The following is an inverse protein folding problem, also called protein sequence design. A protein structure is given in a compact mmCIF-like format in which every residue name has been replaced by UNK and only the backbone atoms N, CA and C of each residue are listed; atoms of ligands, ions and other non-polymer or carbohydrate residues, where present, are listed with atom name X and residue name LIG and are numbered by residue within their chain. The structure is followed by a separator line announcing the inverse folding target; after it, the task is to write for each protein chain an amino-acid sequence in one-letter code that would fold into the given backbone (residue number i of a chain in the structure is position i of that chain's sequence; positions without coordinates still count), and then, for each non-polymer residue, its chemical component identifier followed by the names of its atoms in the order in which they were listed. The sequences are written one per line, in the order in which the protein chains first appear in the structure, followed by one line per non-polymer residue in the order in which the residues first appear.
data_IF_839734788721
#
_entry.id   IF_839734788721
#
_cell.length_a   1.000
_cell.length_b   1.000
_cell.length_c   1.000
_cell.angle_alpha   90.00
_cell.angle_beta   90.00
_cell.angle_gamma   90.00
#
_symmetry.space_group_name_H-M   'P 1'
#
loop_
_entity.id
_entity.type
_entity.pdbx_description
1 polymer ?
#
# COMPACT_ATOMS: atom_id res chain seq x y z
N UNK A 1 -21.24 -6.61 0.06
CA UNK A 1 -19.82 -5.56 -0.63
C UNK A 1 -19.89 -5.45 -1.74
N UNK A 2 -19.74 -4.73 -2.76
CA UNK A 2 -19.62 -4.44 -4.15
C UNK A 2 -18.23 -5.14 -4.46
N UNK A 3 -17.73 -5.30 -5.23
CA UNK A 3 -16.58 -5.59 -6.11
C UNK A 3 -15.46 -4.55 -6.28
N UNK A 4 -16.02 -2.91 -6.34
CA UNK A 4 -14.76 -2.11 -6.02
C UNK A 4 -14.76 -1.48 -4.41
N UNK A 5 -15.16 -2.18 -3.67
CA UNK A 5 -14.95 -2.02 -2.38
C UNK A 5 -14.15 -3.35 -1.69
N UNK A 6 -14.43 -4.59 -2.11
CA UNK A 6 -13.25 -5.41 -2.23
C UNK A 6 -11.77 -5.46 -2.78
N UNK A 7 -12.00 -4.77 -3.97
CA UNK A 7 -10.25 -4.57 -4.75
C UNK A 7 -9.84 -3.32 -4.09
N UNK A 8 -10.79 -2.55 -3.19
CA UNK A 8 -10.05 -1.10 -2.75
C UNK A 8 -9.50 -1.71 -1.61
N UNK A 9 -9.86 -2.58 -0.79
CA UNK A 9 -9.65 -3.25 0.55
C UNK A 9 -8.24 -4.22 0.55
N UNK A 10 -8.39 -4.95 -0.76
CA UNK A 10 -7.11 -5.50 -1.01
C UNK A 10 -6.28 -4.86 -1.48
N UNK A 11 -5.84 -3.77 -2.27
CA UNK A 11 -5.07 -3.06 -2.59
C UNK A 11 -4.40 -1.98 -2.01
N UNK A 12 -5.49 -1.74 -0.57
CA UNK A 12 -4.94 -1.27 0.55
C UNK A 12 -4.32 -1.83 1.74
N UNK A 13 -4.61 -3.85 1.43
CA UNK A 13 -3.49 -4.15 2.44
C UNK A 13 -2.30 -4.32 1.88
N UNK A 14 -2.31 -4.45 0.55
CA UNK A 14 -0.94 -4.56 -0.14
C UNK A 14 -0.30 -3.71 -0.29
N UNK A 15 -0.46 -2.46 0.06
CA UNK A 15 -0.18 -1.51 0.06
C UNK A 15 0.70 -1.35 1.25
N UNK A 16 -0.11 -1.15 1.98
CA UNK A 16 0.45 -1.79 3.60
C UNK A 16 1.68 -2.23 3.56
N UNK A 17 1.41 -3.39 3.45
CA UNK A 17 2.07 -4.52 3.44
C UNK A 17 3.33 -4.31 2.27
N UNK A 18 3.97 -3.80 1.44
CA UNK A 18 4.63 -2.72 1.02
C UNK A 18 5.42 -1.63 1.92
N UNK A 19 4.48 -1.11 2.97
CA UNK A 19 5.39 0.29 3.56
C UNK A 19 5.67 -0.37 4.98
N UNK A 20 5.19 -1.73 4.85
CA UNK A 20 5.83 -2.41 6.38
C UNK A 20 7.42 -2.76 5.63
N UNK A 21 6.82 -3.63 4.93
CA UNK A 21 8.61 -3.98 4.32
C UNK A 21 9.69 -3.08 4.32
N UNK A 22 9.43 -1.84 3.25
CA UNK A 22 10.24 -0.72 3.52
C UNK A 22 10.86 -0.20 4.37
N UNK A 23 9.81 -0.22 5.60
CA UNK A 23 9.94 0.68 7.21
C UNK A 23 11.19 -0.59 7.65
N UNK A 24 11.07 -2.02 7.66
CA UNK A 24 11.57 -2.63 7.95
C UNK A 24 13.27 -2.88 7.34
N UNK A 25 13.14 -2.42 6.13
CA UNK A 25 14.38 -2.66 5.25
C UNK A 25 15.38 -1.12 5.90
N UNK A 26 14.05 -0.20 5.80
CA UNK A 26 14.79 1.33 6.32
C UNK A 26 16.01 0.94 7.75
N UNK A 27 15.24 -0.35 8.48
CA UNK A 27 15.98 -0.11 10.11
C UNK A 27 17.03 -1.25 10.08
N UNK A 28 17.02 -1.75 8.67
CA UNK A 28 18.46 -2.58 8.75
C UNK A 28 19.97 -1.87 8.45
N UNK A 29 19.84 -0.54 8.44
CA UNK A 29 20.92 0.58 8.19
C UNK A 29 21.71 0.57 6.73
N UNK A 30 21.51 -0.14 5.62
CA UNK A 30 21.36 -0.30 4.25
C UNK A 30 19.95 0.20 3.58
N UNK A 31 20.26 1.61 3.57
CA UNK A 31 19.28 2.07 2.03
C UNK A 31 19.23 1.97 1.15
N UNK A 32 18.87 0.63 0.66
CA UNK A 32 18.52 0.18 -1.21
C UNK A 32 17.51 1.02 -1.71
N UNK A 33 18.47 1.23 -2.81
CA UNK A 33 17.42 0.97 -4.07
C UNK A 33 15.80 0.67 -3.97
N UNK A 34 15.80 -0.50 -3.83
CA UNK A 34 14.55 -1.52 -3.15
C UNK A 34 13.82 -0.87 -1.85
N UNK A 35 14.26 -0.07 -1.53
CA UNK A 35 13.91 0.52 0.22
C UNK A 35 12.78 1.00 -0.06
N UNK A 36 13.52 2.34 -0.93
CA UNK A 36 12.32 3.32 -1.81
C UNK A 36 11.34 2.98 -3.07
N UNK A 37 11.34 1.69 -3.74
CA UNK A 37 10.58 0.91 -4.24
C UNK A 37 8.88 0.82 -3.16
N UNK A 38 9.74 -0.28 -2.68
CA UNK A 38 8.47 -0.67 -1.49
C UNK A 38 7.42 0.22 -0.82
N UNK A 39 8.39 1.32 -0.27
CA UNK A 39 7.96 2.81 0.47
C UNK A 39 7.09 3.35 -0.38
N UNK A 40 7.36 3.87 -1.72
CA UNK A 40 6.53 4.52 -2.85
C UNK A 40 5.29 3.60 -3.75
N UNK A 41 5.97 2.68 -3.70
CA UNK A 41 4.74 1.54 -4.21
C UNK A 41 3.48 1.17 -3.33
N UNK A 42 4.17 0.92 -2.02
CA UNK A 42 3.08 0.68 -0.96
C UNK A 42 2.35 1.55 -0.72
N UNK A 43 2.94 2.88 -0.97
CA UNK A 43 2.45 4.08 -0.76
C UNK A 43 1.04 4.93 -1.26
N UNK A 44 1.44 4.53 -2.87
CA UNK A 44 0.44 4.44 -4.03
C UNK A 44 -0.54 3.48 -4.11
N UNK A 45 -0.15 2.17 -3.87
CA UNK A 45 -1.22 1.43 -3.49
C UNK A 45 -2.21 1.35 -2.66
N UNK A 46 -1.20 1.78 -1.15
CA UNK A 46 -1.87 2.20 0.32
C UNK A 46 -3.46 3.21 -0.09
N UNK A 47 -2.95 4.40 -0.67
CA UNK A 47 -3.85 5.55 -1.06
C UNK A 47 -4.62 5.08 -1.92
N UNK A 48 -4.54 4.52 -3.23
CA UNK A 48 -5.21 4.36 -4.24
C UNK A 48 -6.11 3.62 -3.49
N UNK A 49 -6.16 1.90 -3.07
CA UNK A 49 -7.07 1.67 -2.35
C UNK A 49 -7.86 2.05 -1.43
N UNK A 50 -7.86 3.16 -0.62
CA UNK A 50 -8.40 3.88 -0.11
C UNK A 50 -9.12 4.87 -0.66
N UNK A 51 -8.88 5.12 -1.29
CA UNK A 51 -9.47 5.69 -2.63
C UNK A 51 -10.34 5.09 -3.09
N UNK A 52 -10.19 4.17 -3.54
CA UNK A 52 -11.67 3.00 -4.43
C UNK A 52 -12.30 2.65 -3.27
N UNK A 53 -12.23 2.37 -2.17
CA UNK A 53 -13.18 2.43 -1.17
C UNK A 53 -13.96 3.34 -0.85
N UNK A 54 -13.17 4.74 -0.74
CA UNK A 54 -14.01 5.74 -0.37
C UNK A 54 -15.15 6.09 -1.66
N UNK A 55 -14.71 5.69 -2.88
CA UNK A 55 -15.43 5.92 -4.32
C UNK A 55 -16.45 5.22 -4.15
N UNK A 56 -16.83 4.56 -3.12
CA UNK A 56 -17.89 3.62 -3.33
C UNK A 56 -19.00 4.38 -2.80
N UNK A 57 -19.98 4.56 -3.80
CA UNK A 57 -21.15 5.14 -3.01
C UNK A 57 -22.26 3.93 -2.86
N UNK A 58 -22.43 4.08 -1.62
CA UNK A 58 -23.34 2.96 -0.80
C UNK A 58 -24.51 3.01 -1.73
#
# INVERSE_FOLDING_TARGET
MNAKSILGIILTLAGLIGLIYGGIDFTKGGVSQASFVYVILGGIFFFAGIGLVRSTRV
#
